data_IF_296840029568
#
_entry.id   IF_296840029568
#
_cell.length_a   1.000
_cell.length_b   1.000
_cell.length_c   1.000
_cell.angle_alpha   90.00
_cell.angle_beta   90.00
_cell.angle_gamma   90.00
#
_symmetry.space_group_name_H-M   'P 1'
#
loop_
_entity.id
_entity.type
_entity.pdbx_description
1 polymer ?
#
# COMPACT_ATOMS: atom_id res chain seq x y z
N UNK A 1 -2.86 -20.25 21.75
CA UNK A 1 -1.98 -20.16 20.56
C UNK A 1 -2.75 -19.12 19.21
N UNK A 2 -3.74 -18.09 19.42
CA UNK A 2 -4.28 -17.45 18.47
C UNK A 2 -3.80 -16.68 19.10
N UNK A 3 -3.34 -14.81 17.66
CA UNK A 3 -3.24 -13.56 18.12
C UNK A 3 -2.27 -13.21 17.10
N UNK A 4 -1.67 -14.09 16.08
CA UNK A 4 -0.20 -13.56 15.55
C UNK A 4 -0.95 -13.15 14.17
N UNK A 5 -1.91 -14.02 13.66
CA UNK A 5 -2.55 -13.45 12.50
C UNK A 5 -3.45 -11.92 12.74
N UNK A 6 -4.14 -12.04 13.53
CA UNK A 6 -4.54 -10.69 13.81
C UNK A 6 -4.24 -9.18 14.01
N UNK A 7 -3.24 -9.62 15.12
CA UNK A 7 -1.84 -8.44 15.22
C UNK A 7 -1.48 -7.45 13.32
N UNK A 8 -0.93 -8.65 12.89
CA UNK A 8 -0.66 -8.92 11.33
C UNK A 8 -1.49 -7.88 10.30
N UNK A 9 -2.76 -8.42 10.35
CA UNK A 9 -4.00 -7.46 9.61
C UNK A 9 -4.16 -6.08 10.41
N UNK A 10 -4.31 -6.24 11.40
CA UNK A 10 -4.49 -5.10 12.51
C UNK A 10 -3.25 -4.03 11.86
N UNK A 11 -1.79 -4.28 11.88
CA UNK A 11 -0.96 -3.48 11.16
C UNK A 11 -0.86 -2.77 9.83
N UNK A 12 -0.98 -4.18 9.22
CA UNK A 12 -1.55 -3.86 7.57
C UNK A 12 -2.61 -2.71 7.20
N UNK A 13 -3.46 -2.80 8.19
CA UNK A 13 -4.79 -2.20 8.02
C UNK A 13 -4.21 -0.49 8.42
N UNK A 14 -3.26 -0.37 9.78
CA UNK A 14 -3.19 0.57 10.10
C UNK A 14 -1.68 1.36 8.85
N UNK A 15 -1.08 0.86 8.23
CA UNK A 15 -0.08 1.20 7.34
C UNK A 15 -1.03 1.50 6.31
N UNK A 16 -2.46 0.68 5.89
CA UNK A 16 -2.67 1.52 4.64
C UNK A 16 -3.41 2.50 5.02
N UNK A 17 -4.41 2.66 5.75
CA UNK A 17 -4.70 3.88 6.61
C UNK A 17 -3.72 4.96 6.63
N UNK A 18 -2.43 5.14 6.96
CA UNK A 18 -2.01 6.40 6.82
C UNK A 18 -1.49 6.27 5.47
N UNK A 19 -0.99 5.63 4.71
CA UNK A 19 -0.99 6.12 3.38
C UNK A 19 -1.77 6.44 2.76
N UNK A 20 -3.14 6.31 2.71
CA UNK A 20 -4.40 6.93 2.23
C UNK A 20 -4.17 8.55 2.60
N UNK A 21 -4.08 8.55 4.11
CA UNK A 21 -3.55 10.03 4.37
C UNK A 21 -3.21 10.70 4.34
N UNK A 22 -1.60 9.91 3.93
CA UNK A 22 -0.29 10.80 3.28
C UNK A 22 -0.83 11.36 1.86
N UNK A 23 -1.28 10.51 1.26
CA UNK A 23 -1.54 10.67 -0.22
C UNK A 23 -2.57 11.47 -0.26
N UNK A 24 -3.53 11.83 0.28
CA UNK A 24 -5.03 12.75 0.61
C UNK A 24 -4.16 13.92 1.13
N UNK A 25 -3.51 14.48 1.72
CA UNK A 25 -3.00 15.32 2.46
C UNK A 25 -1.48 15.86 1.49
N UNK A 26 -0.92 14.98 0.86
CA UNK A 26 0.18 15.56 -0.41
C UNK A 26 -0.65 15.86 -1.58
N UNK A 27 -1.65 15.43 -2.01
CA UNK A 27 -2.74 15.29 -3.22
C UNK A 27 -3.73 16.96 -2.75
N UNK A 28 -3.62 17.58 -1.70
CA UNK A 28 -4.01 18.85 -1.39
C UNK A 28 -3.64 19.41 -1.74
N UNK A 29 -2.22 19.79 -1.48
CA UNK A 29 -0.96 20.72 -1.85
C UNK A 29 -0.65 20.23 -3.70
N UNK A 30 -0.74 18.98 -4.13
CA UNK A 30 -0.36 18.78 -5.39
C UNK A 30 -1.08 18.22 -6.19
N UNK A 31 -2.21 18.20 -7.19
CA UNK A 31 -3.33 17.32 -7.42
C UNK A 31 -2.96 16.68 -8.94
N UNK A 32 -1.54 15.99 -8.73
CA UNK A 32 -1.32 15.33 -9.66
C UNK A 32 -0.46 14.15 -8.87
N UNK A 33 -0.23 14.24 -7.23
CA UNK A 33 0.66 13.46 -6.53
C UNK A 33 -0.03 12.38 -6.37
N UNK A 34 -1.35 12.03 -6.11
CA UNK A 34 -2.19 10.47 -5.97
C UNK A 34 -1.69 9.72 -7.25
N UNK A 35 -1.50 10.51 -8.34
CA UNK A 35 -1.48 9.38 -9.74
C UNK A 35 -0.47 8.62 -9.85
N UNK A 36 0.83 9.77 -9.34
CA UNK A 36 2.13 9.62 -9.74
C UNK A 36 2.43 8.52 -8.25
N UNK A 37 1.87 8.87 -7.17
CA UNK A 37 2.26 7.96 -6.43
C UNK A 37 1.52 5.96 -6.68
N UNK A 38 0.75 6.35 -7.23
CA UNK A 38 -0.32 5.00 -7.63
C UNK A 38 0.74 4.18 -8.74
N UNK A 39 1.54 5.29 -9.65
CA UNK A 39 2.31 4.58 -10.73
C UNK A 39 3.50 3.86 -9.95
N UNK A 40 4.25 4.39 -8.86
CA UNK A 40 5.64 4.26 -8.58
C UNK A 40 5.11 3.00 -7.28
N UNK A 41 3.42 2.90 -6.80
CA UNK A 41 3.31 1.52 -5.96
C UNK A 41 3.70 0.41 -6.87
N UNK A 42 2.44 0.70 -8.00
CA UNK A 42 2.38 0.10 -9.05
C UNK A 42 3.93 -0.47 -9.81
N UNK A 43 4.74 0.18 -10.06
CA UNK A 43 6.37 -0.07 -10.31
C UNK A 43 6.83 -1.09 -9.42
N UNK A 44 6.92 -0.51 -8.41
CA UNK A 44 7.69 -1.37 -7.43
C UNK A 44 7.30 -2.83 -6.82
N UNK A 45 5.32 -2.95 -7.02
CA UNK A 45 5.00 -4.22 -7.10
C UNK A 45 5.86 -5.34 -8.32
N UNK A 46 5.56 -4.75 -9.55
CA UNK A 46 6.18 -5.68 -10.27
C UNK A 46 7.55 -5.71 -10.61
N UNK A 47 8.23 -5.08 -9.86
CA UNK A 47 9.50 -5.41 -9.85
C UNK A 47 10.03 -6.09 -8.83
N UNK A 48 8.97 -6.16 -7.61
CA UNK A 48 9.30 -6.85 -6.13
C UNK A 48 8.42 -8.40 -6.58
N UNK A 49 7.85 -8.43 -7.68
CA UNK A 49 7.02 -9.60 -7.88
C UNK A 49 8.22 -10.61 -9.31
N UNK A 50 8.68 -9.42 -9.87
CA UNK A 50 10.04 -10.44 -10.63
C UNK A 50 11.04 -10.83 -9.45
N UNK A 51 11.27 -10.70 -8.66
CA UNK A 51 12.18 -11.03 -7.32
C UNK A 51 11.74 -12.61 -6.75
N UNK A 52 12.40 -13.14 -7.29
CA UNK A 52 11.89 -15.02 -6.76
C UNK A 52 12.31 -15.02 -5.07
N UNK A 53 12.48 -13.95 -4.25
CA UNK A 53 13.05 -14.25 -2.90
C UNK A 53 12.46 -12.83 -2.12
N UNK A 54 11.40 -12.32 -2.16
CA UNK A 54 10.87 -11.46 -1.71
C UNK A 54 10.14 -11.88 -0.58
N UNK A 55 9.97 -11.59 0.55
CA UNK A 55 9.08 -12.22 1.56
C UNK A 55 7.38 -11.74 1.39
N UNK A 56 6.36 -12.75 1.21
CA UNK A 56 5.34 -12.37 0.58
C UNK A 56 4.32 -11.24 1.37
N UNK A 57 4.36 -10.96 2.55
CA UNK A 57 4.15 -9.76 3.17
C UNK A 57 4.16 -8.41 2.72
N UNK A 58 5.42 -7.79 2.11
CA UNK A 58 6.06 -6.74 1.62
C UNK A 58 4.58 -6.63 0.13
N UNK A 59 4.73 -7.71 -0.40
CA UNK A 59 3.85 -7.95 -1.64
C UNK A 59 2.59 -7.37 -1.39
N UNK A 60 1.58 -7.97 0.21
CA UNK A 60 0.51 -8.26 0.38
C UNK A 60 0.04 -6.82 0.57
N UNK A 61 1.16 -5.66 1.43
CA UNK A 61 1.04 -4.41 1.78
C UNK A 61 0.83 -3.43 0.92
N UNK A 62 1.62 -3.77 -0.23
CA UNK A 62 1.64 -2.96 -1.16
C UNK A 62 0.23 -3.40 -2.30
N UNK A 63 -0.06 -4.38 -2.32
CA UNK A 63 -1.87 -4.76 -2.96
C UNK A 63 -2.67 -3.60 -2.64
N UNK A 64 -2.81 -4.21 -0.73
CA UNK A 64 -3.66 -3.40 -0.38
C UNK A 64 -3.91 -2.43 -0.12
N UNK A 65 -2.64 -1.79 0.21
CA UNK A 65 -2.07 0.01 -0.53
C UNK A 65 -2.90 0.59 -1.38
N UNK A 66 -2.78 -0.39 -3.13
CA UNK A 66 -3.25 0.15 -4.02
C UNK A 66 -4.86 -0.20 -4.15
N UNK A 67 -5.66 -1.19 -3.47
CA UNK A 67 -6.84 -1.43 -3.64
C UNK A 67 -7.50 -0.31 -2.62
N UNK A 68 -7.29 -0.12 -1.34
CA UNK A 68 -7.67 0.70 -0.68
C UNK A 68 -7.46 2.56 -1.66
N UNK A 69 -6.55 2.98 -2.53
CA UNK A 69 -6.21 4.20 -3.19
C UNK A 69 -7.90 3.98 -4.40
N UNK A 70 -8.20 2.89 -5.02
CA UNK A 70 -9.02 2.60 -6.03
C UNK A 70 -10.50 2.71 -5.43
N UNK A 71 -10.41 2.49 -4.35
CA UNK A 71 -11.85 2.45 -3.85
C UNK A 71 -12.17 4.08 -3.50
N UNK A 72 -11.15 5.08 -3.17
CA UNK A 72 -11.78 6.40 -2.87
C UNK A 72 -12.05 6.98 -3.92
N UNK A 73 -11.29 6.99 -5.12
CA UNK A 73 -11.41 7.30 -6.87
C UNK A 73 -12.56 7.21 -7.21
#
# INVERSE_FOLDING_TARGET
MANSLDDQAQTRLALASLFVALVQTLGEQDKSFPSRFEKNVERIYREMEDYESEPIQTMETLRWAHELIRQKS
#
